data_IF_836728983220
#
_entry.id   IF_836728983220
#
_cell.length_a   1.000
_cell.length_b   1.000
_cell.length_c   1.000
_cell.angle_alpha   90.00
_cell.angle_beta   90.00
_cell.angle_gamma   90.00
#
_symmetry.space_group_name_H-M   'P 1'
#
loop_
_entity.id
_entity.type
_entity.pdbx_description
1 polymer ?
#
# COMPACT_ATOMS: atom_id res chain seq x y z
N UNK A 1 -62.33 18.70 -12.51
CA UNK A 1 -60.70 17.96 -11.94
C UNK A 1 -59.93 18.85 -12.08
N UNK A 2 -59.31 19.74 -11.58
CA UNK A 2 -58.46 20.61 -11.78
C UNK A 2 -57.60 20.35 -10.59
N UNK A 3 -56.93 19.71 -10.42
CA UNK A 3 -55.89 20.18 -9.20
C UNK A 3 -54.71 21.25 -9.64
N UNK A 4 -54.67 22.05 -8.83
CA UNK A 4 -53.52 23.46 -9.39
C UNK A 4 -52.58 22.63 -8.28
N UNK A 5 -51.07 22.61 -9.70
CA UNK A 5 -49.56 22.35 -9.05
C UNK A 5 -49.23 23.20 -7.94
N UNK A 6 -48.59 22.86 -6.75
CA UNK A 6 -47.93 23.95 -6.04
C UNK A 6 -46.90 24.79 -6.49
N UNK A 7 -46.46 26.02 -6.62
CA UNK A 7 -45.06 26.16 -6.87
C UNK A 7 -43.94 25.12 -6.43
N UNK A 8 -43.14 25.09 -7.51
CA UNK A 8 -42.00 23.77 -6.88
C UNK A 8 -41.14 25.13 -6.04
N UNK A 9 -41.33 24.63 -4.55
CA UNK A 9 -40.37 25.10 -3.81
C UNK A 9 -38.58 24.57 -4.29
N UNK A 10 -38.24 25.65 -4.80
CA UNK A 10 -36.38 25.55 -4.58
C UNK A 10 -35.94 24.92 -3.79
N UNK A 11 -35.95 23.50 -3.41
CA UNK A 11 -34.99 23.30 -2.39
C UNK A 11 -33.35 23.21 -3.44
N UNK A 12 -33.25 24.24 -2.38
CA UNK A 12 -31.52 24.19 -2.07
C UNK A 12 -31.15 22.77 -1.68
N UNK A 13 -30.98 21.88 -2.50
CA UNK A 13 -30.40 20.79 -2.95
C UNK A 13 -28.75 21.48 -3.33
N UNK A 14 -28.25 21.90 -1.52
CA UNK A 14 -26.84 21.89 -1.50
C UNK A 14 -26.34 20.57 -1.38
N UNK A 15 -26.50 19.92 -2.50
CA UNK A 15 -25.46 18.41 -2.35
C UNK A 15 -24.73 18.20 -1.60
N UNK A 16 -24.54 17.77 -0.40
CA UNK A 16 -23.64 17.49 0.83
C UNK A 16 -22.12 17.76 -0.49
N UNK A 17 -21.30 18.47 -0.07
CA UNK A 17 -19.76 18.61 -0.51
C UNK A 17 -19.63 17.22 -0.61
N UNK A 18 -19.85 16.82 -2.09
CA UNK A 18 -19.14 15.67 -2.58
C UNK A 18 -17.53 15.55 -1.99
N UNK A 19 -17.25 14.78 -1.06
CA UNK A 19 -16.34 14.05 -0.58
C UNK A 19 -15.47 14.18 -1.81
N UNK A 20 -14.59 14.99 -1.63
CA UNK A 20 -13.59 15.16 -2.75
C UNK A 20 -13.01 13.74 -3.15
N UNK A 21 -13.12 12.89 -4.33
CA UNK A 21 -12.49 11.63 -4.50
C UNK A 21 -11.43 11.78 -3.67
N UNK A 22 -10.91 10.76 -2.70
CA UNK A 22 -9.99 10.29 -2.24
C UNK A 22 -8.82 9.95 -3.08
N UNK A 23 -8.17 10.95 -3.72
CA UNK A 23 -7.30 11.06 -4.48
C UNK A 23 -5.82 10.01 -3.95
N UNK A 24 -6.15 8.90 -4.08
CA UNK A 24 -4.84 7.98 -3.81
C UNK A 24 -3.25 8.63 -3.94
N UNK A 25 -2.63 8.83 -3.22
CA UNK A 25 -1.58 9.83 -3.31
C UNK A 25 -1.05 9.64 -5.17
N UNK A 26 -1.38 10.61 -6.27
CA UNK A 26 -0.90 10.64 -7.53
C UNK A 26 0.95 10.31 -7.32
N UNK A 27 1.61 9.22 -7.58
CA UNK A 27 2.73 9.10 -7.09
C UNK A 27 3.33 10.44 -8.18
N UNK A 28 4.03 11.20 -7.91
CA UNK A 28 4.63 12.63 -8.57
C UNK A 28 5.77 11.67 -8.68
N UNK A 29 6.34 11.34 -9.94
CA UNK A 29 7.64 10.91 -10.63
C UNK A 29 7.95 12.00 -10.94
N UNK A 30 9.11 12.54 -10.17
CA UNK A 30 10.26 13.63 -11.27
C UNK A 30 10.89 13.32 -12.32
N UNK A 31 10.56 13.42 -13.20
CA UNK A 31 11.38 13.08 -14.81
C UNK A 31 12.36 12.77 -14.54
N UNK A 32 13.21 14.20 -13.70
CA UNK A 32 14.66 14.34 -13.54
C UNK A 32 15.55 13.11 -12.53
N UNK A 33 14.29 12.37 -11.88
CA UNK A 33 14.33 11.67 -10.87
C UNK A 33 13.67 10.37 -11.08
N UNK A 34 13.08 10.12 -12.10
CA UNK A 34 12.28 9.31 -12.54
C UNK A 34 13.06 7.69 -12.16
N UNK A 35 14.35 7.57 -11.93
CA UNK A 35 14.84 5.77 -11.96
C UNK A 35 15.24 5.85 -10.46
N UNK A 36 15.07 6.86 -9.34
CA UNK A 36 15.11 7.07 -8.07
C UNK A 36 14.08 6.31 -7.80
N UNK A 37 12.75 7.42 -7.86
CA UNK A 37 11.45 7.55 -7.84
C UNK A 37 10.90 6.18 -7.96
N UNK A 38 11.20 5.50 -9.25
CA UNK A 38 10.43 4.21 -9.61
C UNK A 38 11.24 3.09 -9.22
N UNK A 39 12.58 3.71 -8.36
CA UNK A 39 13.26 2.28 -7.79
C UNK A 39 12.18 2.21 -6.39
N UNK A 40 12.30 3.17 -5.84
CA UNK A 40 11.63 4.24 -4.41
C UNK A 40 10.18 2.62 -4.71
N UNK A 41 9.47 3.02 -5.42
CA UNK A 41 8.12 2.65 -5.74
C UNK A 41 8.01 1.12 -5.52
N UNK A 42 9.08 0.29 -6.60
CA UNK A 42 9.29 -1.46 -7.03
C UNK A 42 9.71 -1.81 -5.71
N UNK A 43 10.65 -1.37 -5.20
CA UNK A 43 10.94 -1.84 -3.72
C UNK A 43 10.32 -1.86 -2.69
N UNK A 44 9.42 -0.32 -2.80
CA UNK A 44 8.49 -0.57 -1.52
C UNK A 44 7.23 -1.68 -1.90
N UNK A 45 6.99 -1.49 -2.82
CA UNK A 45 5.96 -2.83 -3.34
C UNK A 45 6.41 -3.98 -3.23
N UNK A 46 7.86 -4.62 -3.43
CA UNK A 46 8.85 -5.73 -2.79
C UNK A 46 8.72 -5.94 -1.36
N UNK A 47 8.96 -4.61 -0.96
CA UNK A 47 8.84 -4.66 0.74
C UNK A 47 7.61 -5.01 1.10
N UNK A 48 6.70 -4.52 1.04
CA UNK A 48 5.02 -4.63 1.10
C UNK A 48 4.56 -6.41 1.23
N UNK A 49 5.27 -6.97 0.05
CA UNK A 49 4.64 -8.16 -0.35
C UNK A 49 5.44 -9.00 0.68
N UNK A 50 6.97 -8.84 0.93
CA UNK A 50 8.03 -9.61 1.97
C UNK A 50 6.98 -9.29 3.17
N UNK A 51 6.59 -8.35 4.10
CA UNK A 51 6.21 -8.09 4.83
C UNK A 51 4.71 -8.94 5.46
N UNK A 52 3.68 -9.21 4.13
CA UNK A 52 2.36 -10.00 3.49
C UNK A 52 3.04 -11.55 3.89
N UNK A 53 3.99 -12.00 3.16
CA UNK A 53 4.59 -13.08 3.25
C UNK A 53 5.25 -13.57 4.73
N UNK A 54 5.59 -12.71 5.37
CA UNK A 54 5.94 -13.14 7.17
C UNK A 54 4.69 -13.35 7.72
N UNK A 55 3.51 -11.89 7.33
CA UNK A 55 2.03 -12.36 8.29
C UNK A 55 1.73 -13.58 8.15
N UNK A 56 1.52 -14.22 6.54
CA UNK A 56 1.54 -15.52 6.47
C UNK A 56 1.68 -16.69 7.23
N UNK A 57 3.15 -16.42 6.88
CA UNK A 57 4.59 -17.35 7.49
C UNK A 57 3.85 -17.22 8.68
N UNK A 58 3.66 -16.50 9.85
CA UNK A 58 3.15 -16.33 11.13
C UNK A 58 2.42 -17.30 11.10
N UNK A 59 0.86 -17.03 10.67
CA UNK A 59 -0.03 -17.67 10.79
C UNK A 59 -0.05 -19.19 9.95
N UNK A 60 0.98 -19.69 8.93
CA UNK A 60 0.84 -20.94 8.69
C UNK A 60 1.49 -21.77 9.79
N UNK A 61 2.50 -21.15 10.49
CA UNK A 61 3.15 -21.77 11.71
C UNK A 61 2.49 -22.07 13.25
N UNK A 62 1.25 -21.03 13.56
CA UNK A 62 0.49 -20.89 14.19
C UNK A 62 -0.56 -22.27 13.91
N UNK A 63 -1.41 -22.21 12.81
CA UNK A 63 -1.98 -22.86 12.50
C UNK A 63 -1.24 -24.56 12.23
N UNK A 64 -0.13 -24.80 12.74
CA UNK A 64 0.56 -26.21 12.45
C UNK A 64 0.53 -26.80 10.93
N UNK A 65 0.39 -25.79 10.06
CA UNK A 65 0.85 -26.39 8.64
C UNK A 65 2.12 -26.32 8.11
N UNK A 66 2.99 -26.65 9.05
CA UNK A 66 4.70 -26.63 8.46
C UNK A 66 5.04 -27.41 9.50
N UNK A 67 5.81 -28.27 9.03
CA UNK A 67 7.37 -29.21 9.72
C UNK A 67 7.99 -27.86 10.28
N UNK A 68 8.88 -28.50 11.13
CA UNK A 68 10.17 -27.31 12.00
C UNK A 68 11.14 -27.25 10.69
N UNK A 69 11.37 -28.19 10.24
CA UNK A 69 12.20 -27.57 9.00
C UNK A 69 11.96 -26.87 7.88
N UNK A 70 10.62 -27.37 7.52
CA UNK A 70 9.77 -26.42 7.03
C UNK A 70 9.72 -24.72 7.35
N UNK A 71 9.39 -24.63 8.46
CA UNK A 71 9.67 -23.07 9.30
C UNK A 71 10.95 -22.27 9.09
N UNK A 72 11.98 -23.30 9.76
CA UNK A 72 13.20 -22.88 9.29
C UNK A 72 13.50 -21.97 8.13
N UNK A 73 13.63 -22.80 7.00
CA UNK A 73 13.61 -22.53 5.80
C UNK A 73 13.03 -21.48 5.10
N UNK A 74 11.28 -21.03 5.66
CA UNK A 74 10.53 -20.43 5.21
C UNK A 74 11.35 -19.12 5.68
N UNK A 75 11.56 -18.90 7.11
CA UNK A 75 12.03 -17.65 7.72
C UNK A 75 13.24 -17.31 7.35
N UNK A 76 14.35 -18.53 6.98
CA UNK A 76 15.70 -18.15 6.30
C UNK A 76 15.40 -17.50 4.79
N UNK A 77 14.54 -17.72 4.18
CA UNK A 77 14.12 -17.43 2.92
C UNK A 77 13.51 -15.95 2.84
N UNK A 78 12.56 -15.40 4.13
CA UNK A 78 12.42 -13.99 4.04
C UNK A 78 13.30 -13.27 4.87
N UNK A 79 14.34 -13.92 5.57
CA UNK A 79 15.69 -12.85 5.89
C UNK A 79 16.24 -12.60 4.80
N UNK A 80 16.36 -13.38 4.01
CA UNK A 80 17.60 -13.19 2.52
C UNK A 80 16.93 -12.12 1.63
N UNK A 81 15.22 -12.01 1.35
CA UNK A 81 15.04 -11.32 0.50
C UNK A 81 14.67 -10.13 1.11
N UNK A 82 14.82 -9.50 2.68
CA UNK A 82 15.10 -8.52 3.15
C UNK A 82 16.02 -7.64 2.82
N UNK A 83 17.46 -8.36 3.26
CA UNK A 83 18.48 -8.21 3.20
C UNK A 83 18.40 -8.33 1.29
N UNK A 84 18.40 -8.55 0.53
CA UNK A 84 18.22 -8.54 -0.99
C UNK A 84 17.56 -6.86 -1.49
N UNK A 85 16.43 -6.83 -0.87
CA UNK A 85 15.98 -5.51 -1.21
C UNK A 85 16.71 -4.25 -0.40
N UNK A 86 16.84 -4.34 1.35
CA UNK A 86 17.84 -3.47 1.62
C UNK A 86 19.11 -2.91 0.46
N UNK A 87 19.55 -4.05 0.46
CA UNK A 87 20.64 -4.19 -0.51
C UNK A 87 21.07 -3.19 -1.87
N UNK A 88 19.52 -3.97 -2.33
CA UNK A 88 19.12 -3.25 -3.54
C UNK A 88 18.85 -1.36 -3.56
N UNK A 89 17.55 -1.36 -2.60
CA UNK A 89 17.42 -0.01 -1.99
C UNK A 89 18.63 0.91 -1.68
N UNK A 90 19.86 0.50 -1.12
CA UNK A 90 21.14 1.32 -0.71
C UNK A 90 22.11 1.75 -1.95
N UNK A 91 21.99 1.10 -3.14
CA UNK A 91 22.22 1.26 -4.76
C UNK A 91 21.50 2.32 -4.89
N UNK A 92 20.74 2.48 -4.54
CA UNK A 92 19.75 3.91 -5.17
C UNK A 92 19.25 4.99 -4.18
N UNK A 93 20.51 5.02 -2.75
CA UNK A 93 20.36 5.90 -2.08
C UNK A 93 18.93 5.87 -1.39
N UNK A 94 18.19 4.70 -0.91
CA UNK A 94 17.17 4.74 -0.26
C UNK A 94 17.30 4.42 1.02
N UNK A 95 16.98 4.93 1.54
CA UNK A 95 16.89 3.80 3.36
C UNK A 95 15.63 2.94 3.56
N UNK A 96 15.56 2.15 4.60
CA UNK A 96 14.26 1.47 4.78
C UNK A 96 13.27 1.90 4.85
N UNK A 97 13.41 3.13 5.39
CA UNK A 97 11.98 3.80 6.01
C UNK A 97 11.31 4.84 4.29
N UNK A 98 12.39 4.96 3.04
CA UNK A 98 11.86 4.96 2.10
C UNK A 98 11.30 3.98 1.58
N UNK A 99 11.17 2.70 1.56
CA UNK A 99 10.30 1.60 1.31
C UNK A 99 8.75 1.65 1.90
N UNK A 100 8.83 2.24 2.53
CA UNK A 100 7.16 2.13 3.70
C UNK A 100 5.97 3.29 2.33
N UNK A 101 5.27 2.47 1.73
CA UNK A 101 4.48 2.58 0.97
C UNK A 101 3.37 3.18 1.76
N UNK A 102 2.35 4.81 1.46
CA UNK A 102 1.36 4.94 1.86
C UNK A 102 0.38 4.84 0.55
N UNK A 103 -0.49 3.78 1.42
CA UNK A 103 -1.62 3.28 0.71
C UNK A 103 -2.92 4.27 0.60
N UNK A 104 -2.87 5.18 1.38
CA UNK A 104 -3.57 6.45 1.41
C UNK A 104 -4.51 5.84 2.35
N UNK A 105 -6.10 5.66 2.04
CA UNK A 105 -6.94 5.04 2.94
C UNK A 105 -7.01 3.71 3.15
N UNK A 106 -5.92 2.62 2.83
CA UNK A 106 -5.88 1.79 2.90
C UNK A 106 -4.45 1.49 4.48
N UNK A 107 -4.11 2.16 4.58
CA UNK A 107 -3.04 2.68 5.54
C UNK A 107 -1.62 2.74 5.28
N UNK A 108 -0.29 3.01 5.84
CA UNK A 108 0.95 3.07 5.91
C UNK A 108 1.38 1.74 6.00
N UNK A 109 2.56 1.08 5.30
CA UNK A 109 3.15 -0.34 5.45
C UNK A 109 3.76 0.05 6.32
N UNK A 110 3.69 -0.19 8.06
CA UNK A 110 4.07 -0.30 9.30
C UNK A 110 5.62 -0.69 8.92
#
# INVERSE_FOLDING_TARGET
>A
MTYPFPPLLLRDDRLPPTEAPVTAPRIALDPDRLEHDLARILLGLMEMLRQIMELQAIRRMEAGSLSESQQEQLGTTLMRAEAAIHEMAARFGLTPADLSLDLGPLGRTI
#
